data_IF_021453075150
#
_entry.id   IF_021453075150
#
_cell.length_a   1.000
_cell.length_b   1.000
_cell.length_c   1.000
_cell.angle_alpha   90.00
_cell.angle_beta   90.00
_cell.angle_gamma   90.00
#
_symmetry.space_group_name_H-M   'P 1'
#
loop_
_entity.id
_entity.type
_entity.pdbx_description
1 polymer ?
#
# COMPACT_ATOMS: atom_id res chain seq x y z
N UNK A 1 15.55 56.96 -10.50
CA UNK A 1 14.36 56.02 -9.63
C UNK A 1 14.17 55.06 -9.80
N UNK A 2 14.16 53.69 -9.60
CA UNK A 2 13.86 52.50 -10.16
C UNK A 2 12.67 51.92 -10.75
N UNK A 3 12.37 51.55 -11.76
CA UNK A 3 11.67 50.61 -12.08
C UNK A 3 10.60 49.25 -11.01
N UNK A 4 9.87 49.60 -10.87
CA UNK A 4 9.00 48.27 -10.51
C UNK A 4 8.37 47.37 -11.28
N UNK A 5 8.88 46.31 -11.28
CA UNK A 5 8.80 45.05 -12.06
C UNK A 5 7.23 44.43 -11.40
N UNK A 6 6.42 44.59 -12.11
CA UNK A 6 5.06 43.76 -11.98
C UNK A 6 5.11 42.92 -13.16
N UNK A 7 4.72 41.82 -13.57
CA UNK A 7 4.54 40.88 -14.75
C UNK A 7 5.88 40.56 -15.42
N UNK A 8 7.06 40.05 -14.79
CA UNK A 8 7.52 38.71 -16.13
C UNK A 8 8.22 37.62 -14.67
N UNK A 9 7.40 36.68 -14.10
CA UNK A 9 8.38 35.20 -13.97
C UNK A 9 7.04 34.04 -13.90
N UNK A 10 6.14 34.36 -15.13
CA UNK A 10 5.04 33.03 -15.36
C UNK A 10 5.83 32.36 -16.46
N UNK A 11 6.85 32.90 -16.84
CA UNK A 11 7.49 31.95 -18.64
C UNK A 11 9.25 31.55 -18.04
N UNK A 12 8.92 29.92 -17.65
CA UNK A 12 10.34 29.04 -18.30
C UNK A 12 10.05 27.87 -17.22
N UNK A 13 9.06 27.25 -17.37
CA UNK A 13 8.83 25.69 -17.38
C UNK A 13 9.62 25.71 -18.98
N UNK A 14 10.61 24.38 -18.78
CA UNK A 14 10.80 23.62 -20.39
C UNK A 14 9.59 23.47 -20.41
N UNK A 15 9.64 23.91 -21.45
CA UNK A 15 7.88 23.31 -22.62
C UNK A 15 8.47 21.59 -22.69
N UNK A 16 7.11 20.88 -21.97
CA UNK A 16 7.79 19.17 -22.13
C UNK A 16 6.52 19.17 -23.10
N UNK A 17 6.62 18.43 -24.47
CA UNK A 17 6.25 18.15 -25.78
C UNK A 17 5.17 17.38 -25.63
N UNK A 18 4.09 16.96 -26.00
CA UNK A 18 3.46 16.36 -25.94
C UNK A 18 3.43 14.44 -26.34
N UNK A 19 3.36 13.68 -25.11
CA UNK A 19 3.63 12.45 -25.30
C UNK A 19 5.31 11.74 -25.76
N UNK A 20 5.68 11.09 -24.15
CA UNK A 20 6.68 10.17 -24.81
C UNK A 20 6.43 9.28 -22.82
N UNK A 21 6.11 8.40 -23.03
CA UNK A 21 6.05 6.97 -22.41
C UNK A 21 6.73 6.96 -22.19
N UNK A 22 7.88 7.16 -21.46
CA UNK A 22 9.35 6.32 -21.52
C UNK A 22 9.21 5.39 -20.26
N UNK A 23 8.35 4.30 -20.30
CA UNK A 23 9.09 2.72 -19.78
C UNK A 23 10.01 2.44 -20.04
N UNK A 24 10.99 2.56 -19.36
CA UNK A 24 12.68 1.83 -19.68
C UNK A 24 13.07 0.67 -19.48
N UNK A 25 12.44 -0.25 -20.61
CA UNK A 25 13.25 -1.87 -20.84
C UNK A 25 15.01 -1.71 -20.59
N UNK A 26 15.35 -2.80 -20.30
CA UNK A 26 16.33 -3.07 -20.72
C UNK A 26 17.49 -2.47 -19.37
N UNK A 27 18.18 -3.24 -18.52
CA UNK A 27 19.73 -3.12 -18.05
C UNK A 27 20.73 -2.75 -19.78
N UNK A 28 21.76 -2.45 -18.60
CA UNK A 28 23.35 -1.94 -19.34
C UNK A 28 24.06 -3.32 -19.66
N UNK A 29 24.05 -3.65 -21.23
CA UNK A 29 25.03 -4.07 -21.74
C UNK A 29 25.85 -3.30 -23.15
N UNK A 30 26.34 -2.58 -23.57
CA UNK A 30 27.64 -2.17 -24.69
C UNK A 30 27.19 -1.51 -25.66
N UNK A 31 27.56 -0.47 -25.92
CA UNK A 31 27.51 0.33 -27.43
C UNK A 31 27.84 -0.67 -28.83
N UNK A 32 27.34 -0.26 -29.94
CA UNK A 32 27.71 -0.64 -31.14
C UNK A 32 26.62 -0.17 -31.95
N UNK A 33 27.16 0.35 -33.17
CA UNK A 33 26.54 1.24 -34.45
C UNK A 33 25.94 0.18 -35.42
N UNK A 34 24.83 0.65 -36.03
CA UNK A 34 23.60 0.17 -36.66
C UNK A 34 23.33 0.11 -37.67
N UNK A 35 22.80 -1.25 -38.26
CA UNK A 35 22.18 -1.63 -39.35
C UNK A 35 21.11 -2.35 -39.45
N UNK A 36 20.24 -1.56 -40.37
CA UNK A 36 19.37 -2.06 -41.48
C UNK A 36 18.54 -3.28 -41.36
N UNK A 37 16.79 -3.62 -41.16
CA UNK A 37 16.18 -4.31 -42.16
C UNK A 37 14.84 -4.46 -41.25
N UNK A 38 13.93 -3.82 -41.90
CA UNK A 38 12.21 -3.99 -41.31
C UNK A 38 11.83 -5.78 -41.24
N UNK A 39 10.15 -6.03 -41.15
CA UNK A 39 9.71 -6.03 -39.71
C UNK A 39 8.68 -7.36 -39.32
N UNK A 40 8.43 -7.56 -38.53
CA UNK A 40 7.41 -8.93 -38.23
C UNK A 40 6.69 -8.50 -37.01
N UNK A 41 5.21 -8.35 -37.10
CA UNK A 41 4.13 -8.18 -36.46
C UNK A 41 4.43 -9.63 -35.38
N UNK A 42 4.38 -9.20 -34.48
CA UNK A 42 3.84 -10.16 -32.96
C UNK A 42 3.56 -9.71 -31.81
N UNK A 43 2.25 -9.88 -31.51
CA UNK A 43 1.09 -9.70 -30.10
C UNK A 43 2.58 -9.78 -29.22
N UNK A 44 2.72 -8.78 -28.04
CA UNK A 44 3.34 -9.39 -27.04
C UNK A 44 2.99 -8.35 -25.62
N UNK A 45 1.72 -9.32 -24.81
CA UNK A 45 1.40 -8.53 -23.11
C UNK A 45 2.17 -7.25 -23.14
N UNK A 46 0.94 -6.37 -23.05
CA UNK A 46 0.30 -5.36 -22.06
C UNK A 46 0.39 -5.70 -20.99
N UNK A 47 0.91 -6.39 -20.20
CA UNK A 47 0.64 -7.06 -18.72
C UNK A 47 2.25 -6.59 -17.84
N UNK A 48 2.55 -5.47 -17.87
CA UNK A 48 3.46 -4.92 -16.81
C UNK A 48 4.22 -3.72 -16.30
N UNK A 49 3.07 -3.47 -15.45
CA UNK A 49 2.86 -2.58 -14.26
C UNK A 49 4.00 -3.00 -13.57
N UNK A 50 5.42 -2.48 -13.71
CA UNK A 50 6.26 -3.19 -13.09
C UNK A 50 6.93 -2.20 -12.34
N UNK A 51 6.16 -2.45 -10.91
CA UNK A 51 6.04 -1.83 -9.44
C UNK A 51 8.06 -2.13 -9.30
N UNK A 52 8.47 -3.36 -9.96
CA UNK A 52 9.92 -3.43 -9.71
C UNK A 52 10.78 -2.66 -10.31
N UNK A 53 10.35 -2.03 -11.72
CA UNK A 53 11.28 -0.82 -12.15
C UNK A 53 11.30 0.68 -11.35
N UNK A 54 10.17 0.89 -10.78
CA UNK A 54 9.89 2.37 -9.89
C UNK A 54 10.86 2.13 -9.36
N UNK A 55 10.85 0.91 -8.01
CA UNK A 55 11.46 1.14 -7.04
C UNK A 55 13.20 0.32 -7.29
N UNK A 56 13.29 -0.61 -7.97
CA UNK A 56 14.79 -0.12 -9.01
C UNK A 56 15.65 0.92 -8.97
N UNK A 57 14.60 1.93 -9.50
CA UNK A 57 15.39 3.17 -9.57
C UNK A 57 15.82 3.80 -8.50
N UNK A 58 14.80 4.08 -7.48
CA UNK A 58 15.56 4.11 -6.36
C UNK A 58 16.61 3.88 -5.81
N UNK A 59 17.31 2.06 -6.25
CA UNK A 59 18.17 1.99 -5.66
C UNK A 59 19.77 2.61 -5.98
N UNK A 60 19.45 2.58 -7.50
CA UNK A 60 20.27 3.14 -8.63
C UNK A 60 20.72 4.73 -8.36
N UNK A 61 19.69 5.52 -8.11
CA UNK A 61 19.96 6.84 -7.27
C UNK A 61 21.21 6.94 -6.19
N UNK A 62 21.21 5.80 -5.47
CA UNK A 62 21.83 5.65 -4.74
C UNK A 62 23.16 5.10 -4.67
N UNK A 63 23.50 4.30 -5.93
CA UNK A 63 24.77 3.77 -6.63
C UNK A 63 25.26 5.40 -7.61
N UNK A 64 24.85 6.09 -7.69
CA UNK A 64 25.50 7.54 -8.08
C UNK A 64 25.86 8.52 -7.15
N UNK A 65 25.65 8.30 -5.61
CA UNK A 65 25.84 8.50 -4.55
C UNK A 65 27.55 8.45 -4.24
N UNK A 66 28.79 8.09 -5.16
CA UNK A 66 29.95 8.33 -4.80
C UNK A 66 30.57 9.27 -5.15
N UNK A 67 30.32 10.24 -6.08
CA UNK A 67 30.64 11.42 -6.09
C UNK A 67 29.99 13.46 -5.51
N UNK A 68 30.36 13.40 -4.87
CA UNK A 68 30.00 15.12 -4.72
C UNK A 68 28.45 16.07 -3.43
N UNK A 69 28.97 15.47 -1.89
CA UNK A 69 28.91 17.14 -1.74
C UNK A 69 27.38 16.98 -1.23
N UNK A 70 27.00 17.14 0.16
CA UNK A 70 25.46 17.30 1.35
C UNK A 70 24.92 18.66 1.10
N UNK A 71 24.52 19.30 -0.35
CA UNK A 71 23.71 20.24 -0.38
C UNK A 71 23.13 19.61 -0.79
N UNK A 72 23.14 18.59 -2.35
CA UNK A 72 22.49 17.91 -3.10
C UNK A 72 21.43 16.81 -2.21
N UNK A 73 21.56 16.64 -1.17
CA UNK A 73 20.94 15.29 -0.54
C UNK A 73 19.31 15.45 -0.44
N UNK A 74 19.13 17.33 0.70
CA UNK A 74 17.87 17.86 1.04
C UNK A 74 17.07 17.84 -0.77
N UNK A 75 17.30 18.37 -1.96
CA UNK A 75 16.95 18.11 -3.05
C UNK A 75 16.58 17.54 -3.29
N UNK A 76 17.19 16.22 -3.86
CA UNK A 76 17.34 14.63 -4.35
C UNK A 76 15.99 13.76 -3.44
N UNK A 77 16.30 13.98 -1.86
CA UNK A 77 14.82 13.41 -1.44
C UNK A 77 13.69 13.92 -1.47
N UNK A 78 13.43 15.24 -1.78
CA UNK A 78 12.45 16.48 -2.47
C UNK A 78 11.73 15.68 -3.65
N UNK A 79 12.91 15.46 -4.47
CA UNK A 79 12.25 15.33 -5.78
C UNK A 79 12.27 13.61 -6.13
N UNK A 80 12.35 12.80 -4.91
CA UNK A 80 11.82 11.76 -5.15
C UNK A 80 10.34 11.68 -4.31
N UNK A 81 10.38 12.06 -3.30
CA UNK A 81 9.18 12.45 -2.42
C UNK A 81 8.24 12.86 -3.68
N UNK A 82 8.31 13.81 -4.38
CA UNK A 82 7.78 14.49 -5.47
C UNK A 82 7.38 12.96 -6.52
N UNK A 83 8.23 12.77 -7.30
CA UNK A 83 8.11 11.31 -7.51
C UNK A 83 6.59 10.17 -7.12
N UNK A 84 6.87 9.86 -6.05
CA UNK A 84 6.19 9.06 -5.39
C UNK A 84 4.56 9.56 -5.60
N UNK A 85 4.78 10.66 -5.08
CA UNK A 85 3.20 11.70 -4.75
C UNK A 85 2.54 11.48 -6.52
N UNK A 86 3.57 12.15 -7.62
CA UNK A 86 2.83 11.99 -8.82
C UNK A 86 2.77 10.80 -9.00
N UNK A 87 3.24 9.50 -9.00
CA UNK A 87 3.07 8.10 -9.32
C UNK A 87 1.71 7.75 -8.47
N UNK A 88 1.57 7.97 -7.25
CA UNK A 88 0.50 7.65 -6.44
C UNK A 88 -0.89 8.01 -7.10
N UNK A 89 -0.83 9.64 -7.35
CA UNK A 89 -1.78 10.17 -8.29
C UNK A 89 -1.88 9.66 -10.05
N UNK A 90 -0.79 9.52 -10.28
CA UNK A 90 -1.30 8.47 -11.57
C UNK A 90 -2.19 7.47 -11.54
N UNK A 91 -1.41 6.61 -10.62
CA UNK A 91 -1.94 5.27 -10.54
C UNK A 91 -3.76 5.30 -10.06
N UNK A 92 -3.80 6.14 -9.19
CA UNK A 92 -5.12 6.68 -8.64
C UNK A 92 -6.17 7.25 -9.80
N UNK A 93 -5.79 8.29 -10.40
CA UNK A 93 -6.61 8.44 -11.76
C UNK A 93 -6.60 7.58 -12.37
N UNK A 94 -6.01 6.54 -12.96
CA UNK A 94 -5.70 5.47 -13.80
C UNK A 94 -6.54 4.90 -13.31
N UNK A 95 -6.68 4.26 -12.22
CA UNK A 95 -7.14 3.20 -11.73
C UNK A 95 -9.03 3.41 -11.89
N UNK A 96 -9.32 4.53 -11.06
CA UNK A 96 -10.74 5.35 -11.15
C UNK A 96 -11.16 5.40 -12.44
N UNK A 97 -10.73 6.09 -13.52
CA UNK A 97 -10.71 5.75 -14.89
C UNK A 97 -11.23 4.34 -15.42
N UNK A 98 -10.34 3.59 -14.92
CA UNK A 98 -10.69 2.29 -15.84
C UNK A 98 -12.15 1.64 -15.07
N UNK A 99 -12.04 1.91 -13.79
CA UNK A 99 -13.57 1.56 -12.90
C UNK A 99 -14.53 2.35 -13.73
N UNK A 100 -14.69 3.57 -14.10
CA UNK A 100 -15.62 4.54 -14.82
C UNK A 100 -15.84 3.90 -16.11
N UNK A 101 -14.68 2.89 -16.73
CA UNK A 101 -14.98 2.70 -18.44
C UNK A 101 -15.53 1.46 -18.62
N UNK A 102 -16.17 1.13 -17.35
CA UNK A 102 -16.21 -0.73 -17.85
C UNK A 102 -15.55 -1.74 -16.60
N UNK A 103 -14.71 -1.14 -15.96
CA UNK A 103 -14.04 -1.92 -14.99
C UNK A 103 -13.93 -3.48 -15.27
N UNK A 104 -13.90 -4.18 -14.30
CA UNK A 104 -13.44 -5.68 -14.31
C UNK A 104 -13.95 -6.75 -15.74
N UNK A 105 -15.07 -6.02 -16.33
CA UNK A 105 -16.07 -6.82 -17.48
C UNK A 105 -14.74 -6.15 -18.85
N UNK A 106 -14.43 -5.51 -18.80
CA UNK A 106 -13.31 -5.07 -20.05
C UNK A 106 -11.70 -5.01 -19.73
N UNK A 107 -11.30 -5.10 -18.47
CA UNK A 107 -9.80 -4.20 -18.00
C UNK A 107 -9.53 -5.29 -16.98
N UNK A 108 -9.92 -6.25 -15.94
CA UNK A 108 -9.35 -6.84 -14.98
C UNK A 108 -8.89 -6.06 -14.24
N UNK A 109 -9.54 -5.12 -13.88
CA UNK A 109 -9.04 -4.08 -12.61
C UNK A 109 -8.80 -4.17 -11.61
N UNK A 110 -9.71 -5.43 -10.70
CA UNK A 110 -9.61 -6.31 -10.14
C UNK A 110 -8.01 -7.16 -9.58
N UNK A 111 -8.03 -7.83 -10.50
CA UNK A 111 -6.64 -8.42 -10.84
C UNK A 111 -5.04 -7.65 -10.55
N UNK A 112 -5.61 -6.49 -11.12
CA UNK A 112 -4.43 -5.41 -11.06
C UNK A 112 -4.28 -4.82 -9.86
N UNK A 113 -5.12 -4.49 -9.36
CA UNK A 113 -5.31 -3.55 -7.92
C UNK A 113 -4.95 -4.83 -6.74
N UNK A 114 -5.36 -6.05 -6.96
CA UNK A 114 -4.95 -7.49 -6.05
C UNK A 114 -3.40 -7.57 -6.35
N UNK A 115 -2.97 -7.88 -7.38
CA UNK A 115 -1.30 -7.72 -7.78
C UNK A 115 -0.57 -6.58 -7.20
N UNK A 116 -1.03 -5.31 -7.33
CA UNK A 116 -0.50 -4.14 -6.85
C UNK A 116 -0.28 -4.24 -5.02
N UNK A 117 -1.62 -4.51 -4.78
CA UNK A 117 -1.74 -4.62 -2.87
C UNK A 117 -1.13 -5.69 -2.92
N UNK A 118 -1.61 -6.68 -3.08
CA UNK A 118 -0.55 -7.98 -2.54
C UNK A 118 1.14 -7.74 -2.87
N UNK A 119 1.71 -7.08 -4.03
CA UNK A 119 3.26 -6.95 -4.16
C UNK A 119 3.49 -5.86 -3.22
N UNK A 120 3.15 -4.66 -2.89
CA UNK A 120 2.90 -3.89 -1.78
C UNK A 120 3.33 -4.72 -0.63
N UNK A 121 2.05 -5.20 0.22
CA UNK A 121 2.57 -5.34 1.04
C UNK A 121 2.82 -6.76 1.60
N UNK A 122 3.44 -7.59 0.51
CA UNK A 122 4.35 -8.51 0.71
C UNK A 122 6.05 -8.12 0.69
N UNK A 123 6.12 -6.72 0.12
CA UNK A 123 7.62 -5.82 0.24
C UNK A 123 7.68 -5.39 1.29
N UNK A 124 6.94 -5.02 2.11
CA UNK A 124 6.77 -4.78 3.89
C UNK A 124 6.83 -6.23 4.43
N UNK A 125 6.55 -7.22 3.96
CA UNK A 125 6.36 -8.26 5.13
C UNK A 125 7.61 -9.02 4.81
N UNK A 126 8.42 -9.05 3.75
CA UNK A 126 9.72 -10.03 3.42
C UNK A 126 10.72 -8.66 3.51
N UNK A 127 10.84 -7.18 4.09
CA UNK A 127 11.99 -6.90 3.86
C UNK A 127 13.04 -7.22 4.79
N UNK A 128 14.22 -7.77 4.08
CA UNK A 128 15.14 -8.14 4.77
C UNK A 128 16.08 -7.15 4.63
N UNK A 129 16.52 -6.59 6.13
CA UNK A 129 17.52 -5.49 6.41
C UNK A 129 19.12 -6.52 5.89
N UNK A 130 19.45 -6.46 4.79
CA UNK A 130 20.51 -7.48 4.54
C UNK A 130 22.04 -6.32 4.63
N UNK A 131 22.11 -5.91 5.90
CA UNK A 131 22.82 -4.93 6.67
C UNK A 131 23.70 -5.86 7.66
N UNK A 132 23.54 -6.80 7.78
CA UNK A 132 24.78 -7.36 8.77
C UNK A 132 25.85 -7.32 8.33
N UNK A 133 26.28 -5.80 9.23
CA UNK A 133 27.85 -5.59 9.03
C UNK A 133 28.32 -4.24 8.60
N UNK A 134 27.19 -3.79 7.75
CA UNK A 134 27.01 -2.17 7.12
C UNK A 134 26.55 -1.48 7.82
N UNK A 135 27.22 -0.71 8.83
CA UNK A 135 26.74 1.08 9.67
C UNK A 135 26.19 1.88 8.24
N UNK A 136 25.17 1.82 7.81
CA UNK A 136 25.03 2.07 6.28
C UNK A 136 23.72 2.76 6.67
N UNK A 137 23.46 3.61 7.30
CA UNK A 137 22.35 4.73 7.48
C UNK A 137 21.57 5.04 6.34
N UNK A 138 20.76 4.52 5.47
CA UNK A 138 20.05 4.94 4.64
C UNK A 138 18.03 4.99 5.61
N UNK A 139 17.14 5.35 4.97
CA UNK A 139 15.86 5.40 5.49
C UNK A 139 15.56 4.21 5.14
N UNK A 140 14.84 3.55 6.01
CA UNK A 140 14.08 2.02 6.34
C UNK A 140 13.37 2.19 4.92
N UNK A 141 13.72 1.51 4.13
CA UNK A 141 13.02 1.51 2.53
C UNK A 141 10.76 1.41 2.70
N UNK A 142 10.64 0.44 4.02
CA UNK A 142 9.37 0.05 4.56
C UNK A 142 8.30 1.26 4.82
N UNK A 143 8.71 2.34 4.80
CA UNK A 143 8.30 3.92 5.84
C UNK A 143 7.72 4.75 4.32
N UNK A 144 8.61 4.15 3.05
CA UNK A 144 8.17 4.36 1.68
C UNK A 144 7.15 3.83 1.24
N UNK A 145 7.36 2.40 1.26
CA UNK A 145 6.18 1.45 0.89
C UNK A 145 4.69 1.09 1.65
N UNK A 146 4.99 1.90 2.97
CA UNK A 146 3.63 1.93 4.02
C UNK A 146 2.85 3.32 3.34
N UNK A 147 3.86 4.26 3.74
CA UNK A 147 3.57 5.84 2.80
C UNK A 147 2.69 5.73 1.66
N UNK A 148 3.41 4.74 0.44
CA UNK A 148 2.77 4.62 -0.44
C UNK A 148 1.56 4.14 -0.66
N UNK A 149 1.40 2.84 -0.11
CA UNK A 149 0.58 1.60 0.26
C UNK A 149 -0.66 2.57 1.05
N UNK A 150 -0.75 3.76 1.92
CA UNK A 150 -1.55 4.55 2.95
C UNK A 150 -2.27 5.40 1.59
N UNK A 151 -1.56 5.81 0.93
CA UNK A 151 -1.76 7.08 -0.17
C UNK A 151 -2.63 6.86 -0.89
N UNK A 152 -2.33 5.74 -1.48
CA UNK A 152 -2.86 4.69 -2.69
C UNK A 152 -4.37 3.88 -2.15
N UNK A 153 -4.42 3.81 -0.86
CA UNK A 153 -5.31 2.83 -0.17
C UNK A 153 -6.64 4.33 0.30
N UNK A 154 -5.93 5.43 0.28
CA UNK A 154 -7.31 6.69 0.36
C UNK A 154 -8.58 6.46 -0.79
N UNK A 155 -8.22 5.33 -2.01
CA UNK A 155 -9.06 5.12 -2.83
C UNK A 155 -9.90 3.62 -2.36
N UNK A 156 -11.20 3.83 -1.74
CA UNK A 156 -11.93 3.51 -1.51
C UNK A 156 -11.67 1.17 -1.94
N UNK A 157 -11.63 1.17 -3.60
CA UNK A 157 -11.39 -0.06 -4.21
C UNK A 157 -9.63 -0.60 -3.58
N UNK A 158 -9.06 0.61 -3.81
CA UNK A 158 -7.33 0.08 -3.19
C UNK A 158 -7.17 -0.10 -1.62
N UNK A 159 -8.08 0.53 -0.64
CA UNK A 159 -8.26 0.37 0.41
C UNK A 159 -8.57 -0.63 1.22
N UNK A 160 -9.78 -1.03 0.31
CA UNK A 160 -10.29 -2.51 1.25
C UNK A 160 -9.79 -3.58 0.94
N UNK A 161 -8.64 -3.71 -0.65
CA UNK A 161 -8.09 -4.72 -1.21
C UNK A 161 -6.37 -4.79 0.07
N UNK A 162 -6.71 -3.73 0.04
CA UNK A 162 -4.98 -3.67 1.20
C UNK A 162 -5.28 -4.44 2.68
N UNK A 163 -6.71 -3.37 3.25
CA UNK A 163 -6.90 -4.34 4.38
C UNK A 163 -6.99 -5.89 4.21
N UNK A 164 -7.43 -6.51 3.48
CA UNK A 164 -7.52 -7.50 3.16
C UNK A 164 -7.17 -8.20 2.77
N UNK A 165 -6.06 -7.74 2.16
CA UNK A 165 -4.34 -8.60 1.81
C UNK A 165 -3.56 -8.64 3.20
N UNK A 166 -3.64 -7.50 4.26
CA UNK A 166 -2.66 -7.44 5.17
C UNK A 166 -3.29 -8.28 6.08
N UNK A 167 -4.90 -8.40 6.28
CA UNK A 167 -5.28 -9.22 7.33
C UNK A 167 -5.09 -10.76 7.04
N UNK A 168 -5.00 -11.28 6.09
CA UNK A 168 -4.58 -12.53 5.03
C UNK A 168 -3.19 -12.93 5.84
N UNK A 169 -2.34 -11.98 5.52
CA UNK A 169 -1.01 -11.84 5.59
C UNK A 169 -0.64 -12.20 7.09
N UNK A 170 -0.73 -11.27 7.96
CA UNK A 170 -0.63 -11.60 9.27
C UNK A 170 -1.21 -12.77 9.66
N UNK A 171 -2.36 -12.95 9.22
CA UNK A 171 -2.89 -14.68 9.97
C UNK A 171 -1.65 -15.54 9.58
N UNK A 172 -1.35 -15.31 7.92
CA UNK A 172 -0.37 -16.78 7.73
C UNK A 172 0.92 -16.68 8.43
N UNK A 173 0.94 -15.34 8.62
CA UNK A 173 2.26 -15.52 9.30
C UNK A 173 2.56 -15.87 10.98
N UNK A 174 1.09 -14.99 11.60
CA UNK A 174 0.61 -15.55 12.61
C UNK A 174 0.82 -17.05 13.11
N UNK A 175 0.19 -17.76 12.42
CA UNK A 175 0.21 -19.21 12.49
C UNK A 175 1.84 -19.65 11.89
N UNK A 176 2.47 -19.31 11.19
CA UNK A 176 3.93 -19.48 11.22
C UNK A 176 4.50 -19.63 12.16
N UNK A 177 4.48 -18.14 13.17
CA UNK A 177 5.05 -17.87 13.94
C UNK A 177 5.04 -18.92 15.44
N UNK A 178 3.65 -19.18 15.58
CA UNK A 178 3.32 -20.15 17.01
C UNK A 178 4.17 -21.46 16.78
N UNK A 179 4.31 -22.17 15.13
CA UNK A 179 5.42 -23.07 14.94
C UNK A 179 6.72 -23.20 14.74
N UNK A 180 7.40 -21.72 15.32
CA UNK A 180 8.66 -21.18 15.07
C UNK A 180 9.53 -20.95 16.41
N UNK A 181 10.82 -21.62 16.53
CA UNK A 181 11.65 -21.51 17.55
C UNK A 181 11.64 -19.75 17.88
N UNK A 182 11.42 -19.47 19.22
CA UNK A 182 11.41 -17.89 19.32
C UNK A 182 12.79 -17.20 19.37
N UNK A 183 13.67 -18.28 19.17
CA UNK A 183 15.20 -17.90 19.16
C UNK A 183 15.72 -17.89 18.19
N UNK A 184 14.94 -18.14 16.81
CA UNK A 184 15.55 -18.28 15.32
C UNK A 184 15.79 -16.76 14.67
N UNK A 185 16.62 -16.65 14.16
CA UNK A 185 17.64 -15.37 14.10
C UNK A 185 16.54 -14.45 12.90
N UNK A 186 15.53 -15.22 12.13
CA UNK A 186 14.24 -14.42 11.41
C UNK A 186 13.52 -14.11 12.11
N UNK A 187 12.82 -14.32 13.81
CA UNK A 187 11.92 -14.41 13.99
C UNK A 187 11.53 -12.55 14.51
N UNK A 188 12.35 -12.21 14.68
CA UNK A 188 13.09 -10.41 15.08
C UNK A 188 12.28 -9.74 14.03
N UNK A 189 12.89 -10.15 12.96
CA UNK A 189 12.91 -9.19 11.53
C UNK A 189 11.38 -9.06 10.98
N UNK A 190 10.93 -10.84 11.29
CA UNK A 190 9.23 -10.96 10.95
C UNK A 190 8.64 -9.99 12.07
N UNK A 191 8.26 -10.07 13.29
CA UNK A 191 7.94 -9.19 13.85
C UNK A 191 7.62 -7.63 13.13
N UNK A 192 9.16 -7.62 12.77
CA UNK A 192 9.02 -5.67 12.87
C UNK A 192 8.28 -5.31 11.26
N UNK A 193 8.39 -6.82 10.49
CA UNK A 193 7.89 -6.23 8.99
C UNK A 193 6.41 -6.37 9.40
N UNK A 194 5.76 -7.36 9.96
CA UNK A 194 4.17 -7.17 11.00
C UNK A 194 4.11 -6.13 11.04
N UNK A 195 4.81 -5.27 11.92
CA UNK A 195 4.76 -4.42 12.43
C UNK A 195 3.90 -3.43 11.24
N UNK A 196 4.77 -3.34 10.28
CA UNK A 196 4.51 -2.08 9.19
C UNK A 196 3.07 -2.28 8.37
N UNK A 197 2.11 -3.73 8.46
CA UNK A 197 0.91 -4.23 8.16
C UNK A 197 -0.15 -3.78 8.94
N UNK A 198 0.22 -3.93 10.51
CA UNK A 198 -0.74 -3.34 11.59
C UNK A 198 -0.70 -1.94 11.34
N UNK A 199 0.19 -1.15 11.21
CA UNK A 199 0.33 0.29 11.17
C UNK A 199 -0.82 0.29 9.91
N UNK A 200 0.04 -0.13 8.75
CA UNK A 200 -0.97 0.26 7.72
C UNK A 200 -2.67 -0.06 7.50
N UNK A 201 -3.01 -1.39 7.90
CA UNK A 201 -4.05 -1.23 8.46
C UNK A 201 -5.16 -0.29 9.66
N UNK A 202 -4.15 0.04 10.36
CA UNK A 202 -4.76 0.78 11.53
C UNK A 202 -5.03 1.94 11.13
N UNK A 203 -4.10 2.87 10.23
CA UNK A 203 -4.19 4.14 9.81
C UNK A 203 -4.97 4.15 8.41
N UNK A 204 -4.96 3.28 7.48
CA UNK A 204 -6.80 2.94 6.65
C UNK A 204 -7.90 3.12 7.52
N UNK A 205 -8.07 2.24 8.50
CA UNK A 205 -9.07 2.05 9.46
C UNK A 205 -9.41 3.62 9.83
N UNK A 206 -8.46 4.43 11.12
CA UNK A 206 -8.52 5.65 11.44
C UNK A 206 -9.10 6.99 10.53
N UNK A 207 -8.30 7.07 9.12
CA UNK A 207 -7.80 8.13 8.31
C UNK A 207 -9.22 7.71 7.60
N UNK A 208 -9.47 7.17 6.67
CA UNK A 208 -10.74 6.54 6.01
C UNK A 208 -11.81 5.57 5.70
N UNK A 209 -11.68 4.32 6.55
CA UNK A 209 -12.94 3.69 7.23
C UNK A 209 -14.13 4.79 7.17
N UNK A 210 -14.75 5.14 8.23
CA UNK A 210 -15.87 5.89 8.27
C UNK A 210 -15.82 6.96 6.69
N UNK A 211 -15.05 7.57 6.43
CA UNK A 211 -15.22 8.33 4.84
C UNK A 211 -15.70 7.27 4.05
N UNK A 212 -15.49 6.11 3.94
CA UNK A 212 -15.92 5.24 2.87
C UNK A 212 -17.46 4.97 3.41
N UNK A 213 -17.83 4.38 4.30
CA UNK A 213 -18.38 4.03 4.94
C UNK A 213 -19.69 4.89 4.09
N UNK A 214 -19.56 6.53 5.29
CA UNK A 214 -20.22 7.61 4.72
C UNK A 214 -20.74 8.02 3.42
N UNK A 215 -19.73 7.65 1.94
CA UNK A 215 -19.88 7.86 0.84
C UNK A 215 -20.76 6.47 0.45
N UNK A 216 -20.89 5.38 1.28
CA UNK A 216 -21.51 4.18 0.55
C UNK A 216 -20.53 3.37 -0.39
N UNK A 217 -19.42 4.14 -0.41
CA UNK A 217 -18.21 3.56 -1.15
C UNK A 217 -17.65 2.39 -0.45
N UNK A 218 -18.12 1.27 0.31
CA UNK A 218 -17.54 0.57 0.53
C UNK A 218 -17.89 -1.02 0.64
N UNK A 219 -16.86 -1.79 -0.18
CA UNK A 219 -17.17 -3.29 -0.43
C UNK A 219 -17.59 -4.09 0.54
N UNK A 220 -18.83 -4.27 0.75
CA UNK A 220 -19.34 -5.78 1.78
C UNK A 220 -18.50 -6.68 2.08
N UNK A 221 -18.40 -7.18 1.29
CA UNK A 221 -18.20 -8.61 0.89
C UNK A 221 -16.53 -8.95 1.52
N UNK A 222 -15.35 -7.88 0.63
CA UNK A 222 -14.37 -7.73 0.68
C UNK A 222 -14.10 -7.35 2.39
N UNK A 223 -14.84 -6.97 2.96
CA UNK A 223 -14.40 -6.53 3.98
C UNK A 223 -14.78 -7.37 5.13
N UNK A 224 -16.14 -8.07 4.97
CA UNK A 224 -16.54 -9.09 5.64
C UNK A 224 -15.40 -10.42 5.67
N UNK A 225 -14.49 -10.54 5.15
CA UNK A 225 -13.64 -11.41 4.55
C UNK A 225 -12.23 -11.27 5.28
N UNK A 226 -12.32 -9.67 5.59
CA UNK A 226 -11.29 -8.71 5.78
C UNK A 226 -11.23 -9.01 7.46
N UNK A 227 -12.37 -8.92 8.10
CA UNK A 227 -12.67 -8.74 9.60
C UNK A 227 -12.77 -10.44 9.80
N UNK A 228 -13.22 -11.61 9.49
CA UNK A 228 -13.15 -13.03 9.22
C UNK A 228 -11.80 -13.36 9.37
N UNK A 229 -10.88 -13.16 8.60
CA UNK A 229 -9.20 -13.41 8.83
C UNK A 229 -8.80 -13.04 9.98
N UNK A 230 -9.13 -11.71 9.87
CA UNK A 230 -8.67 -10.72 11.83
C UNK A 230 -9.00 -11.85 12.42
N UNK A 231 -10.36 -11.64 12.73
CA UNK A 231 -11.20 -12.37 14.08
C UNK A 231 -10.56 -13.66 14.24
N UNK A 232 -10.30 -14.45 13.49
CA UNK A 232 -10.04 -15.94 13.20
C UNK A 232 -8.53 -15.69 13.63
N UNK A 233 -7.95 -15.22 13.40
CA UNK A 233 -6.10 -15.04 13.77
C UNK A 233 -6.19 -14.58 15.40
N UNK A 234 -7.69 -13.67 15.89
CA UNK A 234 -7.46 -13.14 17.17
C UNK A 234 -7.54 -14.58 17.97
N UNK A 235 -8.95 -15.09 17.96
CA UNK A 235 -9.28 -16.12 18.65
C UNK A 235 -8.20 -17.26 18.22
N UNK A 236 -7.55 -17.26 17.18
CA UNK A 236 -5.75 -18.43 17.49
C UNK A 236 -4.74 -18.13 17.95
N UNK A 237 -4.87 -16.85 18.16
CA UNK A 237 -3.80 -16.47 18.91
C UNK A 237 -3.96 -16.40 20.39
N UNK A 238 -4.80 -16.71 20.78
CA UNK A 238 -5.62 -16.95 22.00
C UNK A 238 -5.92 -17.77 22.64
N UNK A 239 -5.59 -18.85 21.73
CA UNK A 239 -5.32 -20.22 21.91
C UNK A 239 -3.42 -20.17 22.50
N UNK A 240 -2.76 -19.64 22.38
CA UNK A 240 -1.37 -19.92 22.84
C UNK A 240 -1.53 -18.48 23.58
N UNK A 241 -1.54 -18.45 24.73
CA UNK A 241 -1.98 -17.79 26.28
C UNK A 241 -0.20 -17.36 26.25
N UNK A 242 0.21 -18.28 26.70
CA UNK A 242 1.53 -17.98 26.77
C UNK A 242 2.97 -17.27 26.08
N UNK A 243 2.26 -16.77 24.55
CA UNK A 243 2.98 -16.31 23.74
C UNK A 243 2.70 -14.85 23.86
N UNK A 244 3.45 -13.95 25.41
CA UNK A 244 3.54 -12.77 25.21
C UNK A 244 4.14 -12.04 23.85
N UNK A 245 3.79 -12.47 22.52
CA UNK A 245 3.69 -12.03 21.57
C UNK A 245 3.19 -10.50 21.12
N UNK A 246 4.30 -9.48 20.30
CA UNK A 246 3.87 -8.60 20.33
C UNK A 246 2.78 -8.37 19.06
N UNK A 247 2.57 -9.39 18.61
CA UNK A 247 1.19 -9.54 17.59
C UNK A 247 0.18 -9.96 18.41
N UNK A 248 -0.36 -10.57 19.07
CA UNK A 248 -1.56 -10.53 19.95
C UNK A 248 -1.71 -9.31 20.74
N UNK A 249 -0.45 -8.37 20.86
CA UNK A 249 -0.92 -6.76 21.28
C UNK A 249 -1.40 -6.06 20.47
N UNK A 250 -0.68 -6.43 19.13
CA UNK A 250 -1.35 -5.52 17.27
C UNK A 250 -2.71 -5.58 17.06
N UNK A 251 -3.11 -7.33 17.27
CA UNK A 251 -4.01 -7.84 16.75
C UNK A 251 -5.50 -7.51 17.76
N UNK A 252 -5.40 -6.76 19.12
CA UNK A 252 -6.33 -6.10 19.91
C UNK A 252 -5.97 -4.90 19.71
N UNK A 253 -5.09 -4.04 19.80
CA UNK A 253 -5.45 -2.71 19.35
C UNK A 253 -6.35 -2.09 18.03
N UNK A 254 -5.81 -3.50 17.16
CA UNK A 254 -6.57 -3.18 15.78
C UNK A 254 -8.04 -3.65 15.59
N UNK A 255 -8.46 -4.54 16.70
CA UNK A 255 -9.54 -5.50 17.26
C UNK A 255 -10.40 -3.76 18.21
N UNK A 256 -9.56 -3.07 18.36
CA UNK A 256 -10.27 -1.95 19.29
C UNK A 256 -10.66 -1.30 18.27
N UNK A 257 -9.58 -0.65 17.54
CA UNK A 257 -10.15 0.42 16.07
C UNK A 257 -11.02 -0.16 15.32
N UNK A 258 -11.24 -1.18 14.91
CA UNK A 258 -12.34 -1.74 14.25
C UNK A 258 -13.75 -1.51 14.97
N UNK A 259 -13.71 -1.88 15.85
CA UNK A 259 -14.89 -1.58 17.07
C UNK A 259 -15.57 0.04 16.88
N UNK A 260 -14.58 1.10 17.14
CA UNK A 260 -14.63 2.49 17.50
C UNK A 260 -15.19 2.36 15.94
N UNK A 261 -14.47 2.23 15.00
CA UNK A 261 -14.92 2.83 13.75
C UNK A 261 -16.46 1.87 12.96
N UNK A 262 -16.50 0.93 13.34
CA UNK A 262 -17.94 0.35 13.45
C UNK A 262 -19.10 1.12 13.72
N UNK A 263 -18.91 1.09 15.32
CA UNK A 263 -19.93 1.77 16.15
C UNK A 263 -20.01 3.59 15.62
N UNK A 264 -18.92 4.31 14.76
CA UNK A 264 -19.50 5.79 14.74
C UNK A 264 -19.67 5.51 13.71
N UNK A 265 -19.76 4.58 12.59
CA UNK A 265 -20.31 4.22 11.34
C UNK A 265 -22.22 4.11 11.81
N UNK A 266 -22.22 2.94 12.54
CA UNK A 266 -23.55 2.29 12.95
C UNK A 266 -24.39 3.92 13.85
N UNK A 267 -23.38 4.68 14.47
CA UNK A 267 -24.65 5.68 14.93
C UNK A 267 -24.78 7.10 14.22
N UNK A 268 -24.05 7.10 13.26
CA UNK A 268 -24.57 8.10 12.30
C UNK A 268 -25.09 7.41 11.02
N UNK A 269 -25.24 5.92 10.71
CA UNK A 269 -26.64 5.48 9.92
C UNK A 269 -27.80 5.42 10.92
N UNK A 270 -27.97 5.27 12.19
CA UNK A 270 -28.77 5.14 13.02
C UNK A 270 -29.99 7.13 12.98
N UNK A 271 -29.00 7.54 12.60
CA UNK A 271 -29.76 8.78 12.42
C UNK A 271 -30.14 9.39 11.40
N UNK A 272 -29.88 9.06 10.75
CA UNK A 272 -30.16 9.10 9.02
C UNK A 272 -30.67 7.76 8.47
N UNK A 273 -31.96 7.27 8.92
CA UNK A 273 -33.52 6.03 8.69
C UNK A 273 -32.45 5.53 7.33
N UNK A 274 -31.51 4.80 7.60
CA UNK A 274 -31.14 4.02 6.23
C UNK A 274 -31.50 2.69 6.21
N UNK A 275 -32.87 2.52 5.46
CA UNK A 275 -33.21 1.54 4.94
C UNK A 275 -32.49 1.01 3.88
N UNK A 276 -32.25 0.08 3.72
CA UNK A 276 -30.90 -0.25 2.89
C UNK A 276 -30.50 -1.91 3.30
N UNK A 277 -30.29 -2.78 2.39
CA UNK A 277 -29.27 -4.16 2.22
C UNK A 277 -27.82 -3.43 3.10
N UNK A 278 -27.03 -2.29 2.94
CA UNK A 278 -25.87 -2.04 3.41
C UNK A 278 -25.93 -1.60 5.14
N UNK A 279 -27.31 -1.03 5.39
CA UNK A 279 -27.52 -0.82 7.07
C UNK A 279 -27.20 -2.61 7.71
N UNK A 280 -28.51 -3.54 7.37
CA UNK A 280 -28.44 -4.47 7.68
C UNK A 280 -26.78 -5.50 7.57
N UNK A 281 -25.94 -5.15 6.50
CA UNK A 281 -24.58 -5.44 6.37
C UNK A 281 -23.77 -5.16 7.46
N UNK A 282 -23.70 -3.57 7.75
CA UNK A 282 -23.06 -3.09 9.25
C UNK A 282 -23.24 -3.83 10.48
N UNK A 283 -24.99 -3.55 10.60
CA UNK A 283 -25.16 -4.37 11.48
C UNK A 283 -24.62 -5.80 12.06
N UNK A 284 -24.23 -6.74 10.85
CA UNK A 284 -24.10 -8.08 11.05
C UNK A 284 -22.13 -7.96 11.15
N UNK A 285 -21.53 -7.04 10.80
CA UNK A 285 -20.12 -6.62 11.22
C UNK A 285 -20.03 -5.88 12.78
N UNK A 286 -20.82 -5.02 12.98
CA UNK A 286 -20.64 -4.82 14.72
C UNK A 286 -20.77 -6.04 15.29
N UNK A 287 -22.31 -6.88 15.11
CA UNK A 287 -21.97 -8.16 15.41
C UNK A 287 -20.85 -9.33 15.56
N UNK A 288 -20.13 -9.28 14.37
CA UNK A 288 -18.69 -9.92 14.59
C UNK A 288 -18.12 -9.24 15.20
N UNK A 289 -17.57 -8.38 15.25
CA UNK A 289 -16.81 -7.30 15.73
C UNK A 289 -17.10 -7.64 17.57
N UNK A 290 -18.09 -7.20 18.12
CA UNK A 290 -18.83 -7.77 19.84
C UNK A 290 -18.37 -8.70 19.85
N UNK A 291 -18.47 -10.12 19.26
CA UNK A 291 -18.63 -11.18 19.74
C UNK A 291 -16.93 -11.55 19.04
N UNK A 292 -16.29 -10.94 18.73
CA UNK A 292 -14.60 -11.40 18.73
C UNK A 292 -13.81 -11.18 20.03
N UNK A 293 -13.95 -10.53 21.68
CA UNK A 293 -13.76 -10.66 22.77
C UNK A 293 -14.93 -11.32 23.56
N UNK A 294 -15.49 -11.69 23.40
CA UNK A 294 -16.70 -12.78 24.10
C UNK A 294 -15.50 -13.98 24.20
N UNK A 295 -15.36 -14.42 23.49
CA UNK A 295 -14.62 -15.78 23.13
C UNK A 295 -13.15 -15.91 24.00
N UNK A 296 -12.20 -14.84 24.33
CA UNK A 296 -11.11 -14.50 24.78
C UNK A 296 -11.16 -14.66 26.49
#
# INVERSE_FOLDING_TARGET
MTLSAAEDTLEKLPALGPCDCLFFTAGPERMRVPELERPSFGYKEMSKFSVQLFLRNGDLTERGRRKGQGATQSSKSKQFSAYVHHSVKFIKHGIQRLIDEGGDDKYNVRQMVQELTTGLSLRLLNYSSDKVGRLDSGPDARVWIQQTSYQLGSLPYIGHQFMFTASKLIAEVAESLVCLDPFHEGVAQTYDNLYFLFQLMEKLLSDYFYEWMKAKQVNVDILKDTLDYHFSTVKFLGRYPNWNSLVVEYSNRLTGEIKAQLDAAGQYMENYEAEGSQHTALLNLIQMATCANADT
#
